data_IF_261069686477
#
_entry.id   IF_261069686477
#
_cell.length_a   1.000
_cell.length_b   1.000
_cell.length_c   1.000
_cell.angle_alpha   90.00
_cell.angle_beta   90.00
_cell.angle_gamma   90.00
#
_symmetry.space_group_name_H-M   'P 1'
#
loop_
_entity.id
_entity.type
_entity.pdbx_description
1 polymer ?
#
# COMPACT_ATOMS: atom_id res chain seq x y z
N UNK A 1 0.64 -0.21 -24.21
CA UNK A 1 2.14 -0.44 -23.41
C UNK A 1 2.00 -0.48 -22.32
N UNK A 2 2.48 -1.68 -21.35
CA UNK A 2 1.87 -2.79 -20.29
C UNK A 2 2.75 -2.34 -19.14
N UNK A 3 2.94 -1.66 -17.85
CA UNK A 3 3.34 -1.78 -16.67
C UNK A 3 2.57 -1.45 -15.78
N UNK A 4 1.74 -1.99 -15.02
CA UNK A 4 1.59 -2.29 -13.69
C UNK A 4 1.56 -3.45 -12.57
N UNK A 5 2.91 -3.41 -12.11
CA UNK A 5 3.07 -4.35 -10.88
C UNK A 5 2.11 -5.18 -10.30
N UNK A 6 1.10 -5.66 -10.59
CA UNK A 6 0.49 -6.37 -9.54
C UNK A 6 0.59 -6.82 -8.40
N UNK A 7 2.51 -7.30 -8.23
CA UNK A 7 2.98 -7.57 -6.98
C UNK A 7 3.42 -6.79 -6.06
N UNK A 8 2.76 -6.89 -4.91
CA UNK A 8 3.63 -6.24 -3.55
C UNK A 8 3.42 -7.15 -2.19
N UNK A 9 4.12 -6.19 -1.38
CA UNK A 9 4.08 -7.10 -0.16
C UNK A 9 3.88 -5.85 1.02
N UNK A 10 3.03 -5.68 2.01
CA UNK A 10 2.61 -5.39 2.69
C UNK A 10 2.85 -5.29 4.13
N UNK A 11 2.23 -4.45 5.16
CA UNK A 11 1.92 -4.61 6.45
C UNK A 11 1.11 -3.69 6.79
N UNK A 12 -0.18 -4.12 7.70
CA UNK A 12 -1.23 -3.59 7.97
C UNK A 12 -1.52 -4.18 8.95
N UNK A 13 -2.20 -3.12 10.46
CA UNK A 13 -2.31 -3.05 11.56
C UNK A 13 -3.93 -4.27 11.41
N UNK A 14 -4.28 -3.82 10.63
CA UNK A 14 -5.79 -4.36 10.21
C UNK A 14 -6.08 -5.31 9.09
N UNK A 15 -6.19 -6.87 9.27
CA UNK A 15 -6.73 -8.16 8.42
C UNK A 15 -7.56 -7.09 7.09
N UNK A 16 -7.11 -6.91 5.69
CA UNK A 16 -7.12 -6.50 4.76
C UNK A 16 -8.20 -7.46 4.16
N UNK A 17 -8.95 -6.40 3.82
CA UNK A 17 -10.80 -7.07 3.19
C UNK A 17 -10.49 -6.76 1.50
N UNK A 18 -9.77 -6.67 0.87
CA UNK A 18 -9.28 -6.11 -0.49
C UNK A 18 -9.31 -7.40 -1.55
N UNK A 19 -11.40 -7.49 -2.08
CA UNK A 19 -11.27 -8.66 -2.91
C UNK A 19 -10.74 -7.54 -4.95
N UNK A 20 -9.53 -7.48 -4.93
CA UNK A 20 -9.31 -7.47 -6.39
C UNK A 20 -9.45 -7.89 -7.51
N UNK A 21 -9.37 -7.90 -8.71
CA UNK A 21 -9.96 -8.61 -9.46
C UNK A 21 -8.99 -9.99 -9.34
N UNK A 22 -8.61 -11.43 -9.78
CA UNK A 22 -8.06 -12.43 -9.81
C UNK A 22 -6.88 -12.71 -9.67
N UNK A 23 -6.46 -11.91 -8.73
CA UNK A 23 -4.29 -11.81 -8.48
C UNK A 23 -4.81 -12.65 -7.65
N UNK A 24 -4.15 -13.49 -6.73
CA UNK A 24 -3.78 -14.13 -5.43
C UNK A 24 -3.48 -12.91 -4.51
N UNK A 25 -3.86 -13.59 -3.32
CA UNK A 25 -3.95 -12.34 -2.29
C UNK A 25 -4.07 -13.32 -1.16
N UNK A 26 -3.00 -13.28 -0.07
CA UNK A 26 -2.94 -13.53 0.90
C UNK A 26 -2.52 -12.71 1.94
N UNK A 27 -3.31 -12.57 3.58
CA UNK A 27 -3.09 -12.06 4.45
C UNK A 27 -2.67 -13.00 5.57
N UNK A 28 -1.72 -13.09 6.43
CA UNK A 28 -0.58 -13.88 7.19
C UNK A 28 -0.81 -13.15 8.40
N UNK A 29 -0.98 -13.65 9.30
CA UNK A 29 -1.14 -13.08 10.88
C UNK A 29 0.44 -12.85 11.26
N UNK A 30 0.89 -11.82 11.41
CA UNK A 30 2.78 -11.31 12.29
C UNK A 30 2.67 -11.77 13.50
N UNK A 31 3.51 -12.66 14.16
CA UNK A 31 3.43 -12.94 15.82
C UNK A 31 2.18 -13.74 15.97
N UNK A 32 1.73 -13.40 17.52
CA UNK A 32 0.69 -13.09 18.36
C UNK A 32 -0.65 -12.40 17.63
N UNK A 33 -1.74 -12.57 18.58
CA UNK A 33 -3.03 -11.89 18.53
C UNK A 33 -2.70 -10.27 18.36
N UNK A 34 -2.13 -9.09 17.32
CA UNK A 34 -2.08 -8.11 17.23
C UNK A 34 -1.02 -7.30 17.00
N UNK A 35 0.34 -7.87 16.51
CA UNK A 35 1.46 -7.79 15.88
C UNK A 35 1.11 -7.68 14.22
N UNK A 36 -0.09 -7.26 13.75
CA UNK A 36 -0.44 -6.90 12.26
C UNK A 36 -0.14 -8.12 11.41
N UNK A 37 -0.39 -7.95 10.45
CA UNK A 37 -0.64 -8.87 8.82
C UNK A 37 0.18 -8.42 7.73
N UNK A 38 1.26 -9.23 7.74
CA UNK A 38 1.45 -9.38 6.57
C UNK A 38 0.67 -9.58 4.80
N UNK A 39 0.71 -8.77 4.27
CA UNK A 39 -0.32 -8.83 3.22
C UNK A 39 1.02 -8.84 1.90
N UNK A 40 0.62 -10.19 1.13
CA UNK A 40 1.50 -10.84 -0.70
C UNK A 40 0.48 -10.57 -1.00
N UNK A 41 0.63 -9.89 -2.61
CA UNK A 41 -0.32 -9.95 -3.60
C UNK A 41 0.54 -10.21 -4.70
N UNK A 42 -0.05 -11.15 -5.70
CA UNK A 42 0.52 -11.14 -6.91
C UNK A 42 -0.08 -12.13 -7.60
N UNK A 43 0.48 -12.81 -8.80
CA UNK A 43 -0.14 -14.41 -9.17
C UNK A 43 0.41 -15.61 -8.52
N UNK A 44 -0.39 -16.54 -8.11
CA UNK A 44 -0.33 -17.88 -7.36
C UNK A 44 1.19 -18.56 -7.72
N UNK A 45 1.56 -18.19 -8.93
CA UNK A 45 3.13 -18.64 -9.05
C UNK A 45 4.34 -17.44 -8.52
N UNK A 46 3.92 -16.53 -8.27
CA UNK A 46 4.49 -15.27 -7.65
C UNK A 46 4.38 -15.38 -6.30
N UNK A 47 3.22 -15.95 -5.53
CA UNK A 47 2.97 -16.18 -4.28
C UNK A 47 3.26 -17.38 -3.41
N UNK A 48 4.67 -17.78 -3.78
CA UNK A 48 4.41 -19.38 -2.85
C UNK A 48 4.63 -19.73 -1.82
N UNK A 49 4.88 -20.65 -1.19
CA UNK A 49 4.63 -20.76 0.25
C UNK A 49 6.08 -19.97 1.37
N UNK A 50 7.53 -20.04 0.13
CA UNK A 50 8.84 -19.75 0.71
C UNK A 50 8.47 -18.13 0.08
N UNK A 51 8.03 -18.00 -0.56
CA UNK A 51 8.07 -16.20 -0.82
C UNK A 51 7.50 -15.49 0.16
N UNK A 52 5.87 -16.28 0.45
CA UNK A 52 5.00 -15.84 1.58
C UNK A 52 5.95 -15.87 2.89
N UNK A 53 6.83 -17.01 3.61
CA UNK A 53 7.60 -16.99 4.31
C UNK A 53 9.00 -16.29 4.51
N UNK A 54 9.36 -15.91 3.48
CA UNK A 54 10.63 -14.77 3.58
C UNK A 54 9.56 -13.52 3.80
N UNK A 55 8.80 -13.06 3.65
CA UNK A 55 7.87 -11.84 3.49
C UNK A 55 7.77 -11.95 5.19
N UNK A 56 7.58 -12.75 5.51
CA UNK A 56 6.92 -12.59 7.07
C UNK A 56 8.37 -12.45 7.89
N UNK A 57 9.31 -13.09 7.82
CA UNK A 57 10.33 -13.46 8.50
C UNK A 57 11.39 -12.11 8.29
N UNK A 58 11.17 -11.39 6.63
CA UNK A 58 11.53 -9.77 7.10
C UNK A 58 10.71 -8.93 7.40
N UNK A 59 9.47 -9.12 7.48
CA UNK A 59 8.31 -8.15 8.61
C UNK A 59 8.90 -8.47 9.93
N UNK A 60 8.68 -9.97 10.19
CA UNK A 60 9.02 -9.83 11.82
C UNK A 60 10.30 -9.23 12.53
N UNK A 61 11.28 -9.34 11.72
CA UNK A 61 12.93 -9.18 12.08
C UNK A 61 12.60 -7.52 11.75
N UNK A 62 11.50 -6.68 11.41
CA UNK A 62 11.65 -5.46 11.49
C UNK A 62 11.90 -4.28 10.10
N UNK A 63 12.27 -5.46 9.17
CA UNK A 63 12.32 -5.02 7.73
C UNK A 63 11.34 -4.46 7.32
N UNK A 64 11.64 -3.48 6.56
CA UNK A 64 10.34 -2.48 5.79
C UNK A 64 10.54 -2.63 4.78
N UNK A 65 10.23 -3.62 3.65
CA UNK A 65 10.30 -3.48 2.23
C UNK A 65 9.34 -2.65 1.42
N UNK A 66 9.42 -1.66 1.94
CA UNK A 66 8.65 -0.87 1.40
C UNK A 66 9.26 0.59 1.34
N UNK A 67 8.65 1.45 0.37
CA UNK A 67 10.12 2.79 -0.11
C UNK A 67 9.13 4.07 1.04
N UNK A 68 10.01 4.15 2.02
CA UNK A 68 9.74 5.36 2.91
C UNK A 68 9.62 7.10 1.91
N UNK A 69 8.57 7.29 2.12
CA UNK A 69 8.20 8.61 1.27
C UNK A 69 9.33 9.65 1.75
N UNK A 70 9.49 9.91 2.79
CA UNK A 70 10.12 10.63 3.71
C UNK A 70 11.62 10.23 3.11
N UNK A 71 12.08 9.15 3.86
CA UNK A 71 13.46 8.54 3.13
C UNK A 71 13.76 8.84 1.55
N UNK A 72 13.00 8.78 0.80
CA UNK A 72 13.13 8.69 -0.63
C UNK A 72 12.95 10.41 -1.11
N UNK A 73 12.55 10.99 -0.61
CA UNK A 73 12.22 12.15 -1.03
C UNK A 73 11.47 12.62 -1.85
N UNK A 74 9.93 11.67 -1.82
CA UNK A 74 8.87 11.96 -2.26
C UNK A 74 8.04 11.91 -1.70
N UNK A 75 8.03 13.26 -1.29
CA UNK A 75 7.35 14.01 -0.29
C UNK A 75 6.75 15.30 -0.95
N UNK A 76 5.98 16.36 -0.47
CA UNK A 76 5.19 17.29 -1.34
C UNK A 76 5.82 18.69 -1.24
N UNK A 77 6.65 19.26 -2.18
CA UNK A 77 7.63 19.68 -2.04
C UNK A 77 7.24 21.41 -1.28
N UNK A 78 6.32 21.26 -1.30
CA UNK A 78 5.63 22.77 -0.41
C UNK A 78 6.16 22.22 1.19
N UNK A 79 5.24 21.69 1.69
CA UNK A 79 5.47 21.56 2.66
C UNK A 79 6.29 20.02 3.60
N UNK A 80 7.01 18.88 3.12
CA UNK A 80 7.45 18.20 3.20
C UNK A 80 6.80 16.84 3.60
N UNK A 81 5.29 17.15 3.73
CA UNK A 81 4.25 15.65 3.98
C UNK A 81 4.00 15.35 2.73
N UNK A 82 3.87 13.64 2.98
CA UNK A 82 3.61 12.58 2.58
C UNK A 82 2.85 12.86 1.36
N UNK A 83 3.15 12.50 -0.27
CA UNK A 83 1.90 12.81 -1.31
C UNK A 83 1.19 11.56 -1.61
N UNK A 84 -0.24 12.05 -1.41
CA UNK A 84 -1.53 10.87 -1.73
C UNK A 84 -1.45 9.29 -2.55
N UNK A 85 -0.70 9.95 -3.55
CA UNK A 85 -0.02 8.56 -4.66
C UNK A 85 0.80 9.16 -5.11
N UNK A 86 2.35 8.65 -4.90
CA UNK A 86 3.58 8.82 -5.07
C UNK A 86 3.04 8.62 -6.69
N UNK A 87 3.71 8.62 -8.09
CA UNK A 87 3.74 8.07 -9.34
C UNK A 87 4.77 6.78 -9.04
N UNK A 88 4.24 5.92 -9.97
CA UNK A 88 4.84 4.39 -10.50
C UNK A 88 4.99 3.86 -8.87
N UNK A 89 4.05 3.78 -7.62
CA UNK A 89 3.77 3.09 -6.40
C UNK A 89 2.70 2.83 -6.27
N UNK A 90 2.39 1.40 -5.33
CA UNK A 90 1.25 1.10 -4.92
C UNK A 90 1.61 1.23 -3.61
N UNK A 91 0.55 2.07 -3.35
CA UNK A 91 0.36 2.73 -1.69
C UNK A 91 -0.74 1.61 -1.04
N UNK A 92 -0.33 1.85 0.61
CA UNK A 92 -1.28 1.25 1.54
C UNK A 92 -1.24 1.88 2.55
N UNK A 93 -2.87 2.44 2.46
CA UNK A 93 -3.81 3.22 3.79
C UNK A 93 -3.99 2.07 4.92
N UNK A 94 -3.72 2.72 6.24
CA UNK A 94 -3.31 2.48 7.69
C UNK A 94 -5.00 1.61 7.61
N UNK A 95 -5.98 1.97 7.30
CA UNK A 95 -7.44 0.93 7.43
C UNK A 95 -7.34 -0.21 6.32
N UNK A 96 -5.54 -0.23 5.25
CA UNK A 96 -6.08 -1.75 4.66
C UNK A 96 -6.22 -1.29 3.31
N UNK A 97 -6.70 -0.01 2.50
CA UNK A 97 -6.90 0.21 1.43
C UNK A 97 -5.55 0.37 1.11
N UNK A 98 -5.80 -0.18 -0.28
CA UNK A 98 -4.57 -0.35 -1.47
C UNK A 98 -4.88 0.94 -2.78
N UNK A 99 -3.83 1.61 -3.40
CA UNK A 99 -3.85 1.83 -4.11
C UNK A 99 -3.24 1.84 -5.00
N UNK A 100 -2.90 1.90 -6.59
CA UNK A 100 -1.69 2.18 -7.49
C UNK A 100 -2.08 3.06 -8.45
N UNK A 101 -0.48 4.31 -8.52
CA UNK A 101 -0.35 5.36 -8.99
C UNK A 101 0.29 4.69 -10.30
N UNK A 102 -0.45 4.79 -11.73
CA UNK A 102 0.67 4.85 -12.73
C UNK A 102 1.63 6.32 -12.96
N UNK A 103 2.78 5.88 -13.64
CA UNK A 103 3.41 6.56 -14.09
C UNK A 103 3.39 7.78 -14.76
N UNK A 104 1.95 8.50 -14.98
CA UNK A 104 1.26 9.24 -15.68
C UNK A 104 1.50 10.70 -14.95
N UNK A 105 1.90 11.08 -14.24
CA UNK A 105 2.41 11.76 -13.19
C UNK A 105 1.80 13.09 -12.97
N UNK A 106 0.03 12.07 -12.35
CA UNK A 106 -1.08 13.34 -11.90
C UNK A 106 -0.97 13.32 -10.35
N UNK A 107 -0.32 14.91 -10.78
CA UNK A 107 -0.82 15.40 -8.93
C UNK A 107 -1.78 15.13 -8.37
N UNK A 108 -1.50 14.09 -7.37
CA UNK A 108 -2.75 13.92 -6.74
C UNK A 108 -2.59 14.23 -5.21
N UNK A 109 -2.26 15.34 -4.71
CA UNK A 109 -2.35 16.05 -3.85
C UNK A 109 -1.44 15.87 -2.35
N UNK A 110 -1.22 16.66 -1.69
CA UNK A 110 -0.47 16.44 -0.41
C UNK A 110 -1.55 16.07 0.62
N UNK A 111 -1.05 15.04 1.61
CA UNK A 111 -1.92 14.51 2.76
C UNK A 111 -2.10 15.56 3.91
N UNK A 112 -1.26 16.78 3.61
CA UNK A 112 -1.14 17.62 5.02
C UNK A 112 -2.57 18.85 4.80
N UNK A 113 -3.25 18.88 5.41
CA UNK A 113 -4.71 19.88 5.21
C UNK A 113 -4.49 20.95 5.45
N UNK A 114 -3.28 21.29 5.98
CA UNK A 114 -3.10 22.91 5.82
C UNK A 114 -2.42 23.54 4.88
N UNK A 115 -1.78 22.18 3.48
CA UNK A 115 -0.92 22.61 2.43
C UNK A 115 -1.60 23.41 1.30
N UNK A 116 -1.55 23.93 0.59
CA UNK A 116 -2.52 24.52 -0.67
C UNK A 116 -2.55 23.69 -1.47
N UNK A 117 -1.73 22.59 -1.46
CA UNK A 117 -2.01 21.57 -2.30
C UNK A 117 -2.81 20.09 -1.94
N UNK A 118 -3.65 20.58 -0.82
CA UNK A 118 -4.17 19.12 0.25
C UNK A 118 -5.54 18.68 -0.72
N UNK A 119 -4.77 17.63 -0.85
CA UNK A 119 -6.38 16.54 -1.20
C UNK A 119 -6.82 16.08 -0.28
N UNK A 120 -7.89 15.36 -0.37
CA UNK A 120 -8.58 14.16 0.70
C UNK A 120 -8.10 13.06 0.29
N UNK A 121 -8.08 12.22 0.71
CA UNK A 121 -7.11 11.01 0.82
C UNK A 121 -8.63 10.29 -0.05
N UNK A 122 -10.02 10.36 0.27
CA UNK A 122 -11.66 9.93 0.17
C UNK A 122 -11.85 10.36 -1.27
N UNK A 123 -10.92 11.27 -1.95
CA UNK A 123 -11.19 11.42 -3.21
C UNK A 123 -11.01 10.36 -4.42
N UNK A 124 -9.68 9.96 -3.85
CA UNK A 124 -8.84 8.66 -4.52
C UNK A 124 -9.34 7.36 -4.46
N UNK A 125 -9.71 7.04 -2.93
CA UNK A 125 -10.60 5.83 -2.78
C UNK A 125 -12.05 6.02 -2.10
N UNK A 126 -12.64 6.14 -2.82
CA UNK A 126 -14.07 6.48 -2.06
C UNK A 126 -14.30 4.65 -1.44
N UNK A 127 -14.85 5.36 -0.60
CA UNK A 127 -15.52 4.20 0.17
C UNK A 127 -16.49 3.70 -0.38
N UNK A 128 -16.73 2.40 -0.81
CA UNK A 128 -18.19 1.63 -0.97
C UNK A 128 -18.60 1.31 -0.20
N UNK A 129 -20.04 2.26 0.32
CA UNK A 129 -20.63 2.24 1.55
C UNK A 129 -21.09 0.87 1.19
N UNK A 130 -20.87 -0.11 2.15
CA UNK A 130 -21.89 -1.37 2.39
C UNK A 130 -22.95 -0.88 1.93
N UNK A 131 -24.05 -1.38 0.93
CA UNK A 131 -24.97 -1.72 1.19
C UNK A 131 -25.82 -3.05 1.96
N UNK A 132 -26.19 -2.62 3.09
CA UNK A 132 -26.92 -3.85 4.03
C UNK A 132 -27.10 -5.19 3.64
#
# INVERSE_FOLDING_TARGET
MIGQQTRWVGYSSLKSNERGPKVFSRTVPLGEKGDGYALVRGEESFCTEEAVQRVYDALKSGLRPWFCQRCGRRVCYLCGAPINMPAGSTHMQDDGRTGHCPMLGVGLGCSNPDCSLYHPVERYFPHKKREE
#
